data_IF_236647044221
#
_entry.id   IF_236647044221
#
_cell.length_a   1.000
_cell.length_b   1.000
_cell.length_c   1.000
_cell.angle_alpha   90.00
_cell.angle_beta   90.00
_cell.angle_gamma   90.00
#
_symmetry.space_group_name_H-M   'P 1'
#
loop_
_entity.id
_entity.type
_entity.pdbx_description
1 polymer ?
#
# COMPACT_ATOMS: atom_id res chain seq x y z
N UNK A 1 6.42 -8.32 4.78
CA UNK A 1 7.42 -8.70 4.01
C UNK A 1 8.47 -7.72 2.79
N UNK A 2 8.09 -6.45 3.52
CA UNK A 2 9.16 -5.53 2.65
C UNK A 2 9.38 -5.18 1.34
N UNK A 3 8.97 -5.97 0.45
CA UNK A 3 9.02 -6.46 -0.94
C UNK A 3 8.43 -4.72 -1.42
N UNK A 4 9.26 -4.43 -2.15
CA UNK A 4 8.71 -2.80 -3.00
C UNK A 4 7.78 -3.15 -4.22
N UNK A 5 7.25 -2.00 -4.77
CA UNK A 5 5.94 -1.90 -5.33
C UNK A 5 7.04 -2.26 -6.57
N UNK A 6 8.09 -2.27 -6.79
CA UNK A 6 8.77 -2.36 -8.80
C UNK A 6 8.58 -3.70 -8.26
N UNK A 7 9.19 -4.18 -7.43
CA UNK A 7 9.41 -5.72 -7.32
C UNK A 7 7.88 -6.51 -7.85
N UNK A 8 6.85 -6.15 -7.35
CA UNK A 8 6.43 -6.60 -7.86
C UNK A 8 5.54 -6.42 -9.70
N UNK A 9 6.10 -5.60 -10.34
CA UNK A 9 5.90 -5.08 -11.67
C UNK A 9 6.45 -6.33 -12.52
N UNK A 10 7.74 -6.59 -11.88
CA UNK A 10 9.05 -7.49 -12.51
C UNK A 10 7.89 -9.13 -12.64
N UNK A 11 7.28 -9.15 -11.44
CA UNK A 11 6.56 -10.43 -11.35
C UNK A 11 5.73 -10.57 -12.01
N UNK A 12 4.77 -9.53 -12.57
CA UNK A 12 3.57 -9.13 -13.31
C UNK A 12 2.71 -9.40 -12.34
N UNK A 13 2.52 -8.88 -11.50
CA UNK A 13 1.31 -8.77 -9.85
C UNK A 13 0.97 -7.38 -10.24
N UNK A 14 1.79 -6.29 -10.60
CA UNK A 14 1.16 -5.28 -10.31
C UNK A 14 1.46 -4.25 -12.10
N UNK A 15 0.60 -3.73 -12.90
CA UNK A 15 0.72 -2.15 -13.70
C UNK A 15 1.89 -2.06 -13.98
N UNK A 16 2.42 -1.93 -15.02
CA UNK A 16 3.36 -0.54 -15.04
C UNK A 16 2.86 0.86 -14.51
N UNK A 17 1.65 1.30 -14.85
CA UNK A 17 1.08 2.64 -14.70
C UNK A 17 0.07 2.51 -13.20
N UNK A 18 0.48 1.67 -12.34
CA UNK A 18 -0.82 1.44 -10.85
C UNK A 18 0.09 2.56 -10.32
N UNK A 19 -0.89 3.69 -9.60
CA UNK A 19 -0.31 4.26 -8.78
C UNK A 19 -0.24 3.40 -7.84
N UNK A 20 1.24 3.94 -6.96
CA UNK A 20 1.61 2.67 -5.53
C UNK A 20 2.30 4.11 -4.74
N UNK A 21 1.93 3.54 -3.52
CA UNK A 21 2.16 4.50 -1.97
C UNK A 21 2.57 3.71 -0.93
N UNK A 22 3.89 3.64 -0.36
CA UNK A 22 4.52 2.94 0.91
C UNK A 22 4.10 3.98 2.27
N UNK A 23 3.53 3.15 2.93
CA UNK A 23 3.46 3.68 4.35
C UNK A 23 4.78 2.95 5.31
N UNK A 24 5.55 3.42 5.41
CA UNK A 24 6.44 2.54 6.49
C UNK A 24 6.17 2.93 8.31
N UNK A 25 4.87 2.00 8.70
CA UNK A 25 4.62 2.34 10.08
C UNK A 25 3.92 1.15 10.25
N UNK A 26 3.32 1.74 11.86
CA UNK A 26 2.90 0.12 12.17
C UNK A 26 1.38 0.15 11.54
N UNK A 27 1.29 -1.22 11.06
CA UNK A 27 -0.05 -0.98 10.51
C UNK A 27 -1.26 -0.93 11.53
N UNK A 28 -1.27 -1.42 12.54
CA UNK A 28 -2.15 -1.10 13.70
C UNK A 28 -2.10 0.20 14.13
N UNK A 29 -1.46 1.17 13.83
CA UNK A 29 -1.88 2.80 13.91
C UNK A 29 -2.37 3.30 12.64
N UNK A 30 -1.39 3.09 11.68
CA UNK A 30 -2.18 3.22 10.30
C UNK A 30 -3.51 3.08 9.61
N UNK A 31 -3.92 2.20 9.68
CA UNK A 31 -4.74 1.34 9.13
C UNK A 31 -6.21 1.64 9.35
N UNK A 32 -6.44 2.22 10.89
CA UNK A 32 -7.86 2.84 11.69
C UNK A 32 -7.96 4.30 10.60
N UNK A 33 -6.84 4.92 10.63
CA UNK A 33 -6.98 6.41 10.31
C UNK A 33 -7.09 6.41 8.72
N UNK A 34 -6.70 5.66 7.96
CA UNK A 34 -6.97 5.51 6.41
C UNK A 34 -8.57 4.89 6.86
N UNK A 35 -8.80 4.23 7.24
CA UNK A 35 -10.42 3.34 6.89
C UNK A 35 -11.34 4.69 7.78
N UNK A 36 -10.77 5.24 8.50
CA UNK A 36 -11.92 6.44 9.10
C UNK A 36 -11.69 7.64 8.05
N UNK A 37 -10.60 8.08 7.49
CA UNK A 37 -10.73 8.88 6.13
C UNK A 37 -11.27 8.47 4.93
N UNK A 38 -11.21 6.93 4.38
CA UNK A 38 -11.76 6.48 3.17
C UNK A 38 -13.41 6.40 3.15
N UNK A 39 -13.28 5.49 4.74
CA UNK A 39 -14.89 4.85 4.70
C UNK A 39 -15.84 4.91 5.15
N UNK A 40 -14.75 6.32 6.01
CA UNK A 40 -16.03 6.42 7.41
C UNK A 40 -16.64 5.96 8.30
N UNK A 41 -15.88 5.38 8.37
CA UNK A 41 -15.35 4.13 9.81
C UNK A 41 -14.87 4.76 11.30
#
# INVERSE_FOLDING_TARGET
SGAVPNEKITWGKLDVNTPKFIVESDATIVVPLIFAWILKK
#
